data_IF_640469828045
#
_entry.id   IF_640469828045
#
_cell.length_a   1.000
_cell.length_b   1.000
_cell.length_c   1.000
_cell.angle_alpha   90.00
_cell.angle_beta   90.00
_cell.angle_gamma   90.00
#
_symmetry.space_group_name_H-M   'P 1'
#
loop_
_entity.id
_entity.type
_entity.pdbx_description
1 polymer ?
#
# COMPACT_ATOMS: atom_id res chain seq x y z
N UNK A 1 45.40 -1.23 -19.86
CA UNK A 1 44.76 0.22 -19.38
C UNK A 1 44.92 1.21 -20.57
N UNK A 2 43.45 2.37 -20.42
CA UNK A 2 43.37 3.20 -21.06
C UNK A 2 42.09 3.79 -20.83
N UNK A 3 41.72 4.72 -20.09
CA UNK A 3 40.51 5.88 -20.42
C UNK A 3 40.43 6.53 -21.88
N UNK A 4 39.55 6.79 -22.27
CA UNK A 4 39.44 7.86 -23.47
C UNK A 4 37.76 8.30 -23.63
N UNK A 5 37.17 9.37 -22.79
CA UNK A 5 36.23 10.03 -22.83
C UNK A 5 36.43 10.66 -24.30
N UNK A 6 36.12 10.13 -25.27
CA UNK A 6 35.85 11.14 -26.71
C UNK A 6 34.06 11.30 -27.18
N UNK A 7 33.28 11.99 -26.63
CA UNK A 7 32.24 12.55 -27.53
C UNK A 7 32.53 12.41 -28.81
N UNK A 8 32.15 11.63 -30.05
CA UNK A 8 31.63 11.84 -31.33
C UNK A 8 30.14 12.04 -31.60
N UNK A 9 29.82 13.05 -31.62
CA UNK A 9 28.22 13.39 -32.07
C UNK A 9 28.25 13.26 -33.50
N UNK A 10 27.52 12.31 -33.66
CA UNK A 10 27.42 11.83 -35.16
C UNK A 10 25.66 11.32 -35.37
N UNK A 11 25.10 12.06 -35.64
CA UNK A 11 23.65 12.43 -36.08
C UNK A 11 22.86 11.65 -37.19
N UNK A 12 22.96 10.20 -36.37
CA UNK A 12 22.55 9.21 -37.55
C UNK A 12 21.77 7.82 -36.41
N UNK A 13 21.56 8.47 -35.12
CA UNK A 13 20.97 7.45 -34.25
C UNK A 13 20.08 8.50 -33.08
N UNK A 14 18.88 8.67 -33.45
CA UNK A 14 17.87 8.59 -32.40
C UNK A 14 17.52 7.64 -31.70
N UNK A 15 18.74 7.58 -30.71
CA UNK A 15 18.39 6.42 -29.68
C UNK A 15 17.27 7.37 -28.74
N UNK A 16 16.18 7.25 -29.19
CA UNK A 16 15.10 7.97 -28.35
C UNK A 16 15.19 6.80 -27.41
N UNK A 17 15.64 6.83 -26.10
CA UNK A 17 15.82 6.44 -24.75
C UNK A 17 14.64 7.19 -24.30
N UNK A 18 13.77 6.29 -24.79
CA UNK A 18 12.18 6.04 -24.36
C UNK A 18 12.44 5.61 -23.10
N UNK A 19 12.30 6.82 -22.05
CA UNK A 19 12.11 6.11 -20.99
C UNK A 19 11.22 5.49 -20.88
N UNK A 20 11.08 3.97 -20.51
CA UNK A 20 10.08 3.30 -19.67
C UNK A 20 9.64 4.15 -18.49
N UNK A 21 8.25 4.95 -19.14
CA UNK A 21 7.77 5.48 -17.84
C UNK A 21 6.67 4.65 -17.16
N UNK A 22 7.94 3.61 -15.90
CA UNK A 22 7.24 3.26 -15.58
C UNK A 22 5.48 3.94 -14.86
N UNK A 23 4.65 3.04 -14.81
CA UNK A 23 3.49 3.55 -14.91
C UNK A 23 3.61 4.19 -13.03
N UNK A 24 3.14 5.49 -12.66
CA UNK A 24 3.54 5.78 -11.33
C UNK A 24 2.56 4.92 -10.94
N UNK A 25 2.49 4.34 -9.66
CA UNK A 25 1.98 3.85 -8.20
C UNK A 25 1.09 4.79 -7.43
N UNK A 26 0.28 4.18 -6.92
CA UNK A 26 -0.52 4.75 -6.16
C UNK A 26 -0.40 4.12 -4.34
N UNK A 27 0.97 4.77 -3.42
CA UNK A 27 0.67 4.23 -2.38
C UNK A 27 0.04 4.49 -0.89
N UNK A 28 -0.87 3.65 -0.57
CA UNK A 28 -1.88 4.16 0.45
C UNK A 28 -1.53 3.68 1.48
N UNK A 29 -1.18 4.37 2.74
CA UNK A 29 -0.17 3.78 3.57
C UNK A 29 -1.27 4.80 4.61
N UNK A 30 -2.01 3.42 6.14
CA UNK A 30 -2.36 3.89 6.94
C UNK A 30 -2.13 2.78 8.29
N UNK A 31 -1.46 4.44 9.16
CA UNK A 31 -1.11 3.85 10.38
C UNK A 31 -1.95 4.72 12.21
N UNK A 32 -2.05 3.25 12.20
CA UNK A 32 -3.11 3.11 14.18
C UNK A 32 -1.94 3.11 14.91
N UNK A 33 -1.89 4.06 15.96
CA UNK A 33 -1.79 4.64 17.25
C UNK A 33 -2.47 4.51 18.19
N UNK A 34 -2.36 3.71 19.33
CA UNK A 34 -2.90 3.35 20.54
C UNK A 34 -2.18 3.91 21.54
N UNK A 35 -2.28 4.69 22.77
CA UNK A 35 -1.67 5.22 23.56
C UNK A 35 -0.81 4.11 25.04
N UNK A 36 -1.09 3.26 24.81
CA UNK A 36 -0.39 2.02 25.50
C UNK A 36 -0.54 0.68 25.14
N UNK A 37 0.06 -0.41 25.13
CA UNK A 37 0.16 -1.41 24.74
C UNK A 37 -0.74 -2.52 25.38
N UNK A 38 -1.58 -2.07 26.17
CA UNK A 38 -2.72 -2.55 26.72
C UNK A 38 -4.10 -3.04 26.01
N UNK A 39 -4.54 -2.29 24.93
CA UNK A 39 -5.40 -2.00 24.39
C UNK A 39 -4.80 -2.88 22.77
N UNK A 40 -5.31 -3.75 22.54
CA UNK A 40 -4.50 -4.75 21.27
C UNK A 40 -5.45 -3.69 19.90
N UNK A 41 -4.55 -4.13 18.82
CA UNK A 41 -4.80 -3.51 17.66
C UNK A 41 -6.18 -4.28 17.42
N UNK A 42 -7.11 -3.52 16.49
CA UNK A 42 -7.71 -4.48 15.84
C UNK A 42 -7.84 -5.90 15.03
N UNK A 43 -8.29 -6.84 15.29
CA UNK A 43 -7.58 -8.15 14.35
C UNK A 43 -8.85 -8.34 14.30
N UNK A 44 -9.39 -9.31 13.53
CA UNK A 44 -10.56 -9.73 13.07
C UNK A 44 -10.57 -11.40 13.28
N UNK A 45 -9.56 -11.74 14.49
CA UNK A 45 -9.83 -12.71 15.14
C UNK A 45 -10.16 -12.41 16.41
N UNK A 46 -11.58 -12.29 16.87
CA UNK A 46 -12.13 -12.82 18.37
C UNK A 46 -13.58 -12.48 18.32
N UNK A 47 -14.31 -13.46 17.22
CA UNK A 47 -15.96 -13.54 17.28
C UNK A 47 -16.75 -12.16 16.42
N UNK A 48 -16.47 -11.58 16.15
CA UNK A 48 -16.74 -9.96 15.96
C UNK A 48 -16.75 -9.82 14.64
N UNK A 49 -16.17 -9.89 13.42
CA UNK A 49 -15.55 -9.14 12.04
C UNK A 49 -15.93 -10.25 11.07
N UNK A 50 -16.34 -10.25 9.86
CA UNK A 50 -16.34 -10.77 8.89
C UNK A 50 -15.08 -11.95 8.76
N UNK A 51 -15.12 -13.38 8.95
CA UNK A 51 -13.73 -13.99 8.92
C UNK A 51 -12.57 -13.58 7.72
N UNK A 52 -11.81 -13.18 8.66
CA UNK A 52 -10.28 -12.17 8.01
C UNK A 52 -9.62 -13.36 6.88
N UNK A 53 -10.07 -14.68 7.05
CA UNK A 53 -9.68 -15.63 6.32
C UNK A 53 -10.21 -15.03 5.16
N UNK A 54 -11.22 -14.74 5.07
CA UNK A 54 -12.72 -14.49 3.80
C UNK A 54 -11.93 -13.28 3.45
N UNK A 55 -11.71 -12.44 4.09
CA UNK A 55 -11.30 -10.80 3.64
C UNK A 55 -10.08 -11.32 3.22
N UNK A 56 -8.94 -11.36 3.31
CA UNK A 56 -7.56 -11.97 3.08
C UNK A 56 -7.69 -12.67 2.02
N UNK A 57 -8.73 -14.04 1.77
CA UNK A 57 -9.04 -14.67 0.38
C UNK A 57 -9.84 -13.62 -0.72
N UNK A 58 -10.43 -12.72 -0.58
CA UNK A 58 -11.28 -11.81 -0.95
C UNK A 58 -10.45 -10.59 -1.80
N UNK A 59 -9.19 -10.03 -1.22
CA UNK A 59 -8.21 -9.11 -0.87
C UNK A 59 -7.50 -9.52 -2.08
N UNK A 60 -7.19 -10.79 -1.71
CA UNK A 60 -6.07 -11.78 -2.81
C UNK A 60 -6.59 -11.86 -4.20
N UNK A 61 -7.60 -12.57 -4.11
CA UNK A 61 -8.26 -13.02 -5.57
C UNK A 61 -8.81 -12.39 -6.37
N UNK A 62 -8.93 -10.67 -5.86
CA UNK A 62 -9.66 -9.56 -6.47
C UNK A 62 -8.70 -8.55 -6.85
N UNK A 63 -7.70 -8.18 -5.87
CA UNK A 63 -6.96 -7.45 -6.19
C UNK A 63 -5.29 -7.57 -6.58
N UNK A 64 -4.57 -8.70 -5.60
CA UNK A 64 -3.30 -9.30 -5.65
C UNK A 64 -3.18 -10.09 -6.56
N UNK A 65 -3.84 -10.74 -6.73
CA UNK A 65 -4.37 -11.89 -8.18
C UNK A 65 -3.83 -11.19 -9.84
N UNK A 66 -5.28 -10.10 -9.39
CA UNK A 66 -5.00 -9.57 -10.21
C UNK A 66 -4.37 -8.68 -10.81
N UNK A 67 -3.24 -8.49 -10.57
CA UNK A 67 -2.21 -7.47 -10.45
C UNK A 67 -2.71 -6.10 -10.08
N UNK A 68 -3.74 -6.14 -9.34
CA UNK A 68 -4.57 -4.21 -9.34
C UNK A 68 -3.18 -3.59 -7.81
N UNK A 69 -3.05 -4.82 -7.19
CA UNK A 69 -2.11 -4.16 -6.04
C UNK A 69 -0.53 -5.28 -5.88
N UNK A 70 0.60 -4.36 -6.33
CA UNK A 70 2.21 -4.94 -6.75
C UNK A 70 2.61 -5.21 -4.80
N UNK A 71 1.81 -4.56 -3.91
CA UNK A 71 2.74 -4.54 -2.63
C UNK A 71 2.10 -4.56 -1.36
N UNK A 72 1.89 -5.24 -0.31
CA UNK A 72 1.59 -5.01 1.02
C UNK A 72 2.84 -5.06 1.98
N UNK A 73 3.03 -4.07 3.03
CA UNK A 73 3.89 -4.39 3.77
C UNK A 73 2.99 -3.65 5.10
N UNK A 74 2.68 -4.51 5.97
CA UNK A 74 2.58 -4.39 7.90
C UNK A 74 3.83 -4.15 8.44
N UNK A 75 3.79 -3.15 9.18
CA UNK A 75 5.04 -2.76 9.97
C UNK A 75 4.18 -2.57 11.62
N UNK A 76 5.32 -3.34 12.49
CA UNK A 76 4.32 -2.50 14.07
C UNK A 76 5.86 -2.09 14.12
N UNK A 77 5.39 -0.56 15.00
CA UNK A 77 6.68 -0.12 15.71
C UNK A 77 7.29 -0.96 16.53
N UNK A 78 8.85 -0.23 17.25
CA UNK A 78 9.33 -1.46 18.07
C UNK A 78 8.75 -0.69 19.80
N UNK A 79 8.22 0.05 19.71
CA UNK A 79 7.28 0.35 20.95
C UNK A 79 6.22 -0.46 21.10
N UNK A 80 5.61 -1.09 20.12
CA UNK A 80 4.27 -1.85 19.45
C UNK A 80 3.06 -0.80 20.34
N UNK A 81 3.43 0.55 19.96
CA UNK A 81 1.94 1.52 19.85
C UNK A 81 1.47 1.82 18.50
N UNK A 82 2.54 1.31 17.56
CA UNK A 82 1.86 2.11 16.10
C UNK A 82 1.56 0.94 14.94
N UNK A 83 0.77 0.75 14.54
CA UNK A 83 0.51 -0.47 13.39
C UNK A 83 0.68 -0.13 11.77
N UNK A 84 1.36 -0.18 11.25
CA UNK A 84 1.30 0.63 9.82
C UNK A 84 0.74 -0.96 8.79
N UNK A 85 -0.21 -0.40 7.85
CA UNK A 85 -0.65 -1.14 6.57
C UNK A 85 -0.06 0.30 5.66
N UNK A 86 0.64 -0.18 4.71
CA UNK A 86 0.95 0.06 3.15
C UNK A 86 0.58 -0.78 2.14
N UNK A 87 0.00 0.19 1.35
CA UNK A 87 -0.20 -0.85 0.07
C UNK A 87 -0.38 0.24 -1.34
N UNK A 88 0.48 -0.65 -2.08
CA UNK A 88 0.77 -0.23 -3.23
C UNK A 88 -0.24 -0.57 -4.33
N UNK A 89 -0.99 0.36 -5.04
CA UNK A 89 -2.13 0.34 -6.09
C UNK A 89 -1.40 0.36 -7.45
N UNK A 90 -2.37 -0.04 -8.67
CA UNK A 90 -1.53 -0.15 -10.16
C UNK A 90 -1.53 1.46 -10.15
N UNK A 91 -2.74 2.06 -9.91
CA UNK A 91 -3.61 3.13 -10.07
C UNK A 91 -4.33 3.99 -8.97
N UNK A 92 -4.68 5.01 -9.09
CA UNK A 92 -6.08 6.23 -8.15
C UNK A 92 -7.37 5.30 -8.65
N UNK A 93 -7.35 4.51 -9.86
CA UNK A 93 -8.69 4.20 -9.77
C UNK A 93 -8.76 3.16 -9.49
N UNK A 94 -8.00 2.27 -9.26
CA UNK A 94 -7.59 1.10 -8.47
C UNK A 94 -7.79 1.22 -6.80
N UNK A 95 -7.49 2.28 -6.36
CA UNK A 95 -6.89 2.39 -4.94
C UNK A 95 -8.65 2.72 -4.52
N UNK A 96 -9.58 3.51 -5.26
CA UNK A 96 -10.86 3.55 -5.45
C UNK A 96 -11.91 2.43 -5.39
N UNK A 97 -11.69 1.51 -6.38
CA UNK A 97 -12.42 0.65 -6.53
C UNK A 97 -11.92 -0.53 -5.27
N UNK A 98 -10.68 -0.81 -4.44
CA UNK A 98 -10.41 -0.92 -3.30
C UNK A 98 -11.39 -0.89 -1.87
N UNK A 99 -11.05 1.01 -1.76
CA UNK A 99 -11.83 1.42 -1.08
C UNK A 99 -13.68 1.47 -1.25
N UNK A 100 -14.31 1.05 -2.64
CA UNK A 100 -15.63 1.02 -2.64
C UNK A 100 -15.97 -0.42 -2.77
N UNK A 101 -15.11 -1.27 -2.63
CA UNK A 101 -15.50 -2.66 -2.24
C UNK A 101 -16.49 -3.09 -1.42
N UNK A 102 -17.50 -3.78 -1.07
CA UNK A 102 -18.59 -3.95 -0.37
C UNK A 102 -17.77 -4.91 0.62
N UNK A 103 -17.10 -5.68 0.43
CA UNK A 103 -15.89 -6.41 1.80
C UNK A 103 -15.01 -5.94 2.59
N UNK A 104 -14.05 -5.08 1.74
CA UNK A 104 -13.03 -4.20 2.51
C UNK A 104 -13.80 -3.02 2.95
N UNK A 105 -14.40 -2.35 2.43
CA UNK A 105 -15.36 -1.25 3.04
C UNK A 105 -16.47 -1.40 4.28
N UNK A 106 -16.83 -2.63 4.09
CA UNK A 106 -17.12 -3.14 5.39
C UNK A 106 -16.42 -3.31 6.78
N UNK A 107 -14.63 -4.24 6.44
CA UNK A 107 -14.13 -4.74 7.42
C UNK A 107 -13.56 -3.03 7.73
N UNK A 108 -13.29 -2.04 6.94
CA UNK A 108 -12.83 -0.89 7.22
C UNK A 108 -13.62 -0.19 8.00
N UNK A 109 -14.87 -0.21 8.18
CA UNK A 109 -16.32 0.55 8.92
C UNK A 109 -15.76 -0.28 10.32
N UNK A 110 -15.85 -1.11 10.51
CA UNK A 110 -15.84 -2.28 11.98
C UNK A 110 -14.17 -1.91 12.53
N UNK A 111 -12.93 -1.93 11.95
CA UNK A 111 -12.14 -1.31 12.74
C UNK A 111 -11.73 0.16 12.95
N UNK A 112 -12.71 1.12 12.06
CA UNK A 112 -12.90 2.13 12.79
C UNK A 112 -13.19 2.55 13.65
N UNK A 113 -14.85 1.84 13.78
CA UNK A 113 -15.69 1.80 14.93
C UNK A 113 -14.85 1.23 16.29
N UNK A 114 -13.67 0.13 15.83
CA UNK A 114 -13.36 -0.29 17.19
C UNK A 114 -12.25 0.61 17.05
N UNK A 115 -11.35 1.38 16.95
CA UNK A 115 -10.52 2.20 16.97
C UNK A 115 -10.84 3.40 17.82
N UNK A 116 -12.51 3.72 17.46
CA UNK A 116 -12.93 5.08 18.18
C UNK A 116 -13.44 4.80 19.51
N UNK A 117 -13.78 3.76 19.74
CA UNK A 117 -14.01 3.05 20.87
C UNK A 117 -13.04 2.89 21.76
N UNK A 118 -11.81 2.64 21.09
CA UNK A 118 -10.64 2.08 21.90
C UNK A 118 -9.48 3.36 21.99
N UNK A 119 -9.79 4.42 21.69
CA UNK A 119 -8.95 5.68 21.64
C UNK A 119 -7.54 5.63 20.65
N UNK A 120 -7.60 4.65 19.15
CA UNK A 120 -6.75 4.30 18.33
C UNK A 120 -6.94 5.34 18.01
N UNK A 121 -5.92 6.08 17.53
CA UNK A 121 -5.97 7.08 16.32
C UNK A 121 -5.53 6.61 14.68
N UNK A 122 -6.06 7.19 13.86
CA UNK A 122 -5.74 6.75 12.52
C UNK A 122 -5.52 8.26 11.71
N UNK A 123 -4.12 7.47 11.65
CA UNK A 123 -3.56 8.37 9.71
C UNK A 123 -3.43 8.02 8.91
N UNK A 124 -4.09 8.71 7.71
CA UNK A 124 -4.03 7.87 6.39
C UNK A 124 -2.88 9.04 5.49
N UNK A 125 -2.10 8.68 4.68
CA UNK A 125 -0.90 8.81 3.60
C UNK A 125 -1.22 8.25 2.10
N UNK A 126 -1.25 9.53 1.50
CA UNK A 126 -1.61 8.62 -0.20
C UNK A 126 -0.63 9.16 -0.96
N UNK A 127 -0.18 8.75 -1.98
CA UNK A 127 1.26 9.54 -2.54
C UNK A 127 1.49 8.59 -3.90
N UNK A 128 1.90 9.64 -4.72
CA UNK A 128 2.32 8.56 -5.99
C UNK A 128 3.67 8.25 -6.08
N UNK A 129 4.09 7.27 -6.06
CA UNK A 129 5.12 6.46 -6.26
C UNK A 129 5.87 6.32 -8.08
N UNK A 130 6.93 7.17 -8.05
CA UNK A 130 7.85 6.99 -9.01
C UNK A 130 8.97 5.68 -9.16
N UNK A 131 8.95 4.63 -9.75
CA UNK A 131 9.57 3.69 -9.09
C UNK A 131 10.28 4.12 -10.40
N UNK A 132 11.98 4.95 -9.99
CA UNK A 132 12.84 4.84 -10.68
C UNK A 132 13.51 3.75 -10.39
N UNK A 133 13.74 2.83 -11.26
CA UNK A 133 14.86 1.60 -11.85
C UNK A 133 16.22 2.54 -12.67
N UNK A 134 17.14 2.73 -11.62
CA UNK A 134 18.18 2.87 -12.11
C UNK A 134 18.82 1.91 -13.16
#
# INVERSE_FOLDING_TARGET
MCFDLNYINNSKYNVIFKRNKTMATIQHKVSYTRANAETPFFHAYEGKSTDMSALSTHIKTNFEDTAKTSKVITTTSSDFLTHTVTRRFKDEATLNEFLEDATVSAFITERNNYCNANGITKDIEVSQQDDLTF
#
